data_IF_512883497336
#
_entry.id   IF_512883497336
#
_cell.length_a   1.000
_cell.length_b   1.000
_cell.length_c   1.000
_cell.angle_alpha   90.00
_cell.angle_beta   90.00
_cell.angle_gamma   90.00
#
_symmetry.space_group_name_H-M   'P 1'
#
loop_
_entity.id
_entity.type
_entity.pdbx_description
1 polymer ?
#
# COMPACT_ATOMS: atom_id res chain seq x y z
N UNK A 1 5.62 13.34 7.28
CA UNK A 1 6.98 12.73 6.60
C UNK A 1 7.46 11.52 5.38
N UNK A 2 8.12 12.27 4.48
CA UNK A 2 8.27 11.82 3.36
C UNK A 2 8.90 10.26 3.02
N UNK A 3 9.97 10.34 4.03
CA UNK A 3 10.57 8.70 4.01
C UNK A 3 10.27 7.86 5.51
N UNK A 4 10.03 6.29 5.19
CA UNK A 4 9.65 5.56 6.40
C UNK A 4 10.47 4.53 6.33
N UNK A 5 10.17 3.68 7.54
CA UNK A 5 10.78 2.33 7.10
C UNK A 5 12.33 2.06 7.47
N UNK A 6 12.97 1.26 7.22
CA UNK A 6 12.09 -0.01 6.34
C UNK A 6 11.27 -0.74 7.15
N UNK A 7 10.32 -0.93 6.40
CA UNK A 7 8.81 -2.28 6.77
C UNK A 7 9.00 -3.28 6.18
N UNK A 8 8.92 -4.23 7.18
CA UNK A 8 9.11 -6.10 6.27
C UNK A 8 7.60 -6.06 5.63
N UNK A 9 7.77 -6.83 4.21
CA UNK A 9 7.14 -7.08 3.55
C UNK A 9 6.73 -8.12 2.58
N UNK A 10 5.72 -8.76 2.71
CA UNK A 10 5.94 -10.40 1.75
C UNK A 10 6.63 -10.42 0.51
N UNK A 11 5.74 -9.06 0.18
CA UNK A 11 5.78 -8.70 -1.41
C UNK A 11 7.13 -8.43 -1.84
N UNK A 12 7.92 -7.62 -0.65
CA UNK A 12 9.18 -6.57 -1.10
C UNK A 12 10.04 -6.83 -0.67
N UNK A 13 10.32 -7.92 0.64
CA UNK A 13 11.40 -7.68 1.49
C UNK A 13 11.56 -6.65 2.43
N UNK A 14 12.47 -5.89 2.48
CA UNK A 14 12.90 -4.95 3.48
C UNK A 14 12.38 -3.42 2.25
N UNK A 15 11.10 -3.07 3.05
CA UNK A 15 10.57 -2.03 1.95
C UNK A 15 11.20 -0.69 2.68
N UNK A 16 11.76 0.30 1.88
CA UNK A 16 11.55 2.16 2.43
C UNK A 16 10.75 2.37 2.35
N UNK A 17 9.51 3.01 2.73
CA UNK A 17 8.00 3.20 2.06
C UNK A 17 8.65 4.94 1.44
N UNK A 18 8.09 5.79 0.62
CA UNK A 18 7.83 7.32 0.12
C UNK A 18 6.52 7.49 0.11
N UNK A 19 6.46 9.06 1.10
CA UNK A 19 4.75 9.55 0.87
C UNK A 19 5.63 10.33 -0.50
N UNK A 20 5.20 10.88 -2.05
CA UNK A 20 5.04 12.04 -2.02
C UNK A 20 4.13 12.41 -2.52
N UNK A 21 3.13 12.62 -1.81
CA UNK A 21 2.00 12.88 -1.37
C UNK A 21 1.56 13.65 -0.05
N UNK A 22 0.70 14.44 0.04
CA UNK A 22 -0.16 14.52 1.48
C UNK A 22 -0.74 13.64 2.30
N UNK A 23 -0.78 13.62 3.74
CA UNK A 23 -1.38 12.19 3.91
C UNK A 23 -2.92 12.60 3.61
N UNK A 24 -3.38 11.35 3.20
CA UNK A 24 -4.84 10.97 3.10
C UNK A 24 -5.56 12.44 1.64
N UNK A 25 -5.06 12.22 0.74
CA UNK A 25 -4.93 12.69 -0.45
C UNK A 25 -5.03 11.34 -1.62
N UNK A 26 -6.46 11.15 -1.96
CA UNK A 26 -6.50 9.84 -2.39
C UNK A 26 -7.83 10.25 -3.53
N UNK A 27 -7.38 9.40 -4.75
CA UNK A 27 -8.70 9.22 -5.65
C UNK A 27 -10.10 8.02 -5.30
N UNK A 28 -9.97 7.61 -4.00
CA UNK A 28 -10.66 6.63 -3.64
C UNK A 28 -10.32 6.94 -2.32
N UNK A 29 -11.86 6.68 -1.42
CA UNK A 29 -12.16 5.98 -0.17
C UNK A 29 -12.53 4.55 0.28
N UNK A 30 -11.76 4.12 0.24
CA UNK A 30 -11.74 2.85 0.29
C UNK A 30 -12.07 2.12 1.80
N UNK A 31 -13.29 1.38 1.44
CA UNK A 31 -13.97 0.85 3.22
C UNK A 31 -13.17 0.10 3.93
N UNK A 32 -12.31 -0.75 3.52
CA UNK A 32 -10.86 -1.61 4.30
C UNK A 32 -9.75 -0.22 4.27
N UNK A 33 -9.73 0.74 4.02
CA UNK A 33 -8.15 1.62 4.02
C UNK A 33 -7.84 1.89 5.80
N UNK A 34 -6.91 1.36 5.71
CA UNK A 34 -6.32 1.28 7.03
C UNK A 34 -6.04 2.45 7.51
N UNK A 35 -5.92 3.60 6.96
CA UNK A 35 -5.60 5.40 6.81
C UNK A 35 -6.74 5.96 7.33
N UNK A 36 -7.97 4.59 7.24
CA UNK A 36 -8.97 5.58 7.79
C UNK A 36 -9.86 6.20 6.19
N UNK A 37 -10.68 6.82 6.61
CA UNK A 37 -11.19 7.66 5.30
C UNK A 37 -9.99 8.85 4.63
N UNK A 38 -10.77 8.89 3.59
CA UNK A 38 -9.91 9.74 2.72
C UNK A 38 -10.63 11.29 2.96
N UNK A 39 -9.25 12.15 2.99
CA UNK A 39 -9.84 13.59 3.29
C UNK A 39 -10.04 15.10 2.73
N UNK A 40 -8.87 14.73 1.50
CA UNK A 40 -9.08 15.48 -0.14
C UNK A 40 -9.51 14.04 -1.12
N UNK A 41 -10.25 14.05 -1.48
CA UNK A 41 -10.38 13.71 -2.34
C UNK A 41 -10.63 14.05 -3.63
N UNK A 42 -9.97 13.84 -4.43
CA UNK A 42 -9.57 14.47 -6.58
C UNK A 42 -9.07 13.37 -7.39
N UNK A 43 -9.26 13.88 -8.21
CA UNK A 43 -8.83 12.59 -9.65
C UNK A 43 -7.97 13.65 -10.92
N UNK A 44 -8.08 14.84 -10.31
CA UNK A 44 -6.66 15.80 -10.92
C UNK A 44 -5.42 15.91 -10.04
N UNK A 45 -4.50 15.63 -10.90
CA UNK A 45 -3.12 15.62 -10.52
C UNK A 45 -2.22 16.84 -10.65
N UNK A 46 -1.82 16.48 -9.36
CA UNK A 46 -1.00 18.24 -8.93
C UNK A 46 0.88 18.06 -8.65
N UNK A 47 1.32 19.28 -7.89
CA UNK A 47 2.62 19.01 -7.35
C UNK A 47 2.85 19.18 -5.81
N UNK A 48 2.76 18.03 -5.30
CA UNK A 48 2.72 18.25 -3.59
C UNK A 48 3.89 18.66 -2.72
N UNK A 49 4.95 18.06 -3.22
CA UNK A 49 6.35 18.65 -3.10
C UNK A 49 7.53 18.63 -3.58
N UNK A 50 8.82 19.65 -3.43
CA UNK A 50 9.50 19.53 -4.52
C UNK A 50 10.51 18.65 -4.61
N UNK A 51 10.46 17.95 -5.50
CA UNK A 51 11.33 16.83 -6.45
C UNK A 51 12.32 16.51 -5.21
N UNK A 52 13.10 17.78 -5.01
CA UNK A 52 14.59 17.73 -4.10
C UNK A 52 14.20 17.44 -2.84
N UNK A 53 12.75 18.02 -2.45
CA UNK A 53 12.82 17.41 -1.03
C UNK A 53 12.30 16.16 -1.20
N UNK A 54 11.75 15.77 -1.96
CA UNK A 54 11.99 14.39 -1.78
C UNK A 54 12.91 12.93 -2.14
N UNK A 55 13.85 13.65 -2.73
CA UNK A 55 15.45 12.75 -3.08
C UNK A 55 15.93 13.01 -2.12
N UNK A 56 16.54 14.80 -1.28
CA UNK A 56 16.97 15.02 -0.07
C UNK A 56 16.51 13.84 1.33
N UNK A 57 15.34 13.39 1.64
CA UNK A 57 14.12 13.01 2.23
C UNK A 57 14.79 11.60 2.25
N UNK A 58 14.73 10.76 1.20
CA UNK A 58 15.01 9.26 1.07
C UNK A 58 16.13 9.07 0.72
N UNK A 59 17.19 10.14 0.26
CA UNK A 59 18.52 10.03 0.66
C UNK A 59 18.87 9.64 1.66
N UNK A 60 18.29 10.73 2.76
CA UNK A 60 19.06 10.92 4.13
C UNK A 60 18.60 9.29 5.05
N UNK A 61 17.50 9.03 4.85
CA UNK A 61 17.18 7.97 5.23
C UNK A 61 17.41 6.81 4.94
N UNK A 62 17.96 6.56 3.67
CA UNK A 62 18.54 5.69 2.75
C UNK A 62 19.84 5.26 3.33
N UNK A 63 20.96 6.22 3.65
CA UNK A 63 21.94 6.47 4.57
C UNK A 63 21.85 6.40 6.20
N UNK A 64 21.15 6.76 6.54
CA UNK A 64 20.68 6.35 8.15
C UNK A 64 20.43 4.63 8.55
N UNK A 65 19.85 4.22 7.27
CA UNK A 65 19.70 2.45 7.39
C UNK A 65 20.60 1.57 7.19
N UNK A 66 21.62 2.73 6.15
CA UNK A 66 22.29 1.39 6.01
C UNK A 66 23.82 1.93 6.82
N UNK A 67 23.55 2.75 7.83
CA UNK A 67 24.32 3.12 8.89
C UNK A 67 23.90 2.13 10.20
N UNK A 68 23.16 1.40 10.06
CA UNK A 68 21.96 1.29 11.33
C UNK A 68 22.47 -0.42 10.96
N UNK A 69 23.21 -0.78 9.77
CA UNK A 69 23.65 -1.81 9.28
C UNK A 69 22.17 -2.52 8.30
N UNK A 70 20.94 -1.71 8.64
CA UNK A 70 19.64 -2.68 8.27
C UNK A 70 19.69 -2.85 6.58
N UNK A 71 19.13 -3.88 5.70
CA UNK A 71 18.79 -4.10 4.63
C UNK A 71 17.58 -3.18 4.03
N UNK A 72 17.81 -2.82 2.33
CA UNK A 72 16.78 -1.83 2.10
C UNK A 72 16.78 -2.93 0.56
N UNK A 73 15.78 -3.98 0.13
CA UNK A 73 15.54 -4.38 -0.76
C UNK A 73 14.70 -3.27 -1.93
N UNK A 74 13.82 -2.70 -1.49
CA UNK A 74 12.75 -1.91 -2.41
C UNK A 74 13.02 -0.59 -1.52
N UNK A 75 13.18 0.76 -2.50
CA UNK A 75 12.30 2.03 -2.09
C UNK A 75 11.16 2.11 -3.04
N UNK A 76 10.01 2.61 -1.90
CA UNK A 76 8.58 1.74 -2.97
C UNK A 76 7.38 3.50 -2.75
N UNK A 77 6.58 3.40 -3.58
CA UNK A 77 5.82 4.84 -3.41
C UNK A 77 4.38 4.29 -3.11
N UNK A 78 4.10 4.60 -1.67
CA UNK A 78 2.93 4.20 -0.80
C UNK A 78 2.40 5.04 -0.41
N UNK A 79 2.22 5.90 -0.40
CA UNK A 79 2.00 7.23 0.12
C UNK A 79 0.76 6.64 1.19
N UNK A 80 0.35 7.83 2.28
CA UNK A 80 -1.12 8.25 2.43
C UNK A 80 -2.09 8.17 2.00
N UNK A 81 -2.04 7.92 0.65
CA UNK A 81 -3.32 8.14 -0.68
C UNK A 81 -2.34 7.42 -1.70
N UNK A 82 -2.81 8.20 -3.26
CA UNK A 82 -2.87 7.84 -4.52
C UNK A 82 -1.53 8.38 -4.65
N UNK A 83 -0.43 7.76 -4.93
CA UNK A 83 0.88 8.37 -5.33
C UNK A 83 0.53 8.78 -6.73
N UNK A 84 0.12 8.38 -8.20
CA UNK A 84 -0.17 8.55 -9.29
C UNK A 84 -1.12 10.27 -9.76
N UNK A 85 -1.64 10.75 -8.43
CA UNK A 85 -1.80 11.93 -8.27
C UNK A 85 -0.42 13.14 -8.33
N UNK A 86 0.64 12.60 -7.82
CA UNK A 86 1.61 13.68 -7.65
C UNK A 86 2.26 13.46 -9.46
N UNK A 87 2.53 14.63 -10.38
CA UNK A 87 2.88 15.12 -11.31
C UNK A 87 4.56 14.90 -11.71
N UNK A 88 4.87 14.94 -10.17
CA UNK A 88 6.65 14.32 -10.56
C UNK A 88 7.14 13.32 -10.14
N UNK A 89 5.86 12.19 -10.15
CA UNK A 89 6.18 10.53 -9.70
C UNK A 89 7.26 10.48 -10.46
N UNK A 90 7.18 10.01 -11.63
CA UNK A 90 7.86 9.98 -13.06
C UNK A 90 9.57 10.70 -12.72
N UNK A 91 9.28 11.35 -12.56
CA UNK A 91 11.09 12.55 -12.51
C UNK A 91 11.65 11.47 -11.08
N UNK A 92 10.79 11.80 -10.14
CA UNK A 92 11.45 10.90 -8.60
C UNK A 92 11.42 9.65 -8.82
N UNK A 93 10.93 8.94 -9.43
CA UNK A 93 11.48 7.56 -10.01
C UNK A 93 12.89 7.35 -10.63
N UNK A 94 13.07 8.64 -11.62
CA UNK A 94 14.34 8.32 -12.24
C UNK A 94 15.60 8.85 -11.53
N UNK A 95 15.20 10.22 -10.81
CA UNK A 95 15.96 10.23 -9.84
C UNK A 95 16.46 9.48 -8.77
N UNK A 96 15.68 8.93 -7.88
CA UNK A 96 16.04 8.02 -7.01
C UNK A 96 16.57 6.53 -7.42
N UNK A 97 16.36 5.93 -8.89
CA UNK A 97 17.68 5.05 -9.08
C UNK A 97 18.79 5.21 -9.12
N UNK A 98 19.60 6.29 -8.79
CA UNK A 98 20.83 6.59 -8.79
C UNK A 98 21.43 6.04 -7.47
N UNK A 99 20.53 5.74 -6.22
CA UNK A 99 20.70 5.20 -4.98
C UNK A 99 20.84 3.51 -5.45
N UNK A 100 20.63 3.14 -7.06
CA UNK A 100 21.36 1.48 -6.76
C UNK A 100 20.47 0.59 -6.16
N UNK A 101 18.86 1.36 -5.79
CA UNK A 101 18.25 0.24 -5.39
C UNK A 101 16.96 0.12 -6.07
N UNK A 102 16.13 -0.85 -5.90
CA UNK A 102 14.90 -1.06 -7.06
C UNK A 102 13.42 -0.43 -6.18
N UNK A 103 12.85 -0.19 -7.51
CA UNK A 103 12.04 0.89 -6.96
C UNK A 103 10.58 0.25 -7.60
N UNK A 104 9.65 -0.05 -6.18
CA UNK A 104 8.27 0.07 -6.43
C UNK A 104 7.40 1.12 -6.31
N UNK A 105 6.15 0.59 -7.22
CA UNK A 105 5.08 1.59 -6.78
C UNK A 105 3.66 1.17 -6.62
N UNK A 106 3.20 1.38 -5.66
CA UNK A 106 1.75 0.47 -4.95
C UNK A 106 0.63 1.39 -5.55
N UNK A 107 0.29 1.49 -6.75
CA UNK A 107 -1.28 2.44 -6.72
C UNK A 107 -2.61 1.87 -6.51
N UNK A 108 -3.82 2.49 -6.29
CA UNK A 108 -5.15 2.02 -6.81
C UNK A 108 -5.68 2.03 -8.14
N UNK A 109 -4.58 2.21 -8.47
CA UNK A 109 -5.10 1.92 -10.49
C UNK A 109 -5.61 3.14 -11.01
N UNK A 110 -6.55 3.67 -10.14
CA UNK A 110 -7.54 4.76 -10.37
C UNK A 110 -6.70 5.81 -12.03
N UNK A 111 -5.91 6.27 -11.63
CA UNK A 111 -5.37 7.15 -13.12
C UNK A 111 -4.67 6.86 -13.97
N UNK A 112 -4.87 4.89 -13.98
CA UNK A 112 -4.07 4.54 -15.02
C UNK A 112 -4.53 4.43 -16.33
N UNK A 113 -5.84 4.62 -16.82
CA UNK A 113 -6.06 5.20 -17.97
C UNK A 113 -5.45 6.40 -18.74
N UNK A 114 -4.69 7.03 -17.70
CA UNK A 114 -4.10 8.10 -18.48
C UNK A 114 -2.55 8.28 -18.95
N UNK A 115 -2.30 8.53 -20.13
CA UNK A 115 -1.06 8.00 -20.95
C UNK A 115 -0.14 8.77 -19.59
N UNK A 116 -0.14 9.73 -19.32
CA UNK A 116 1.40 10.37 -18.46
C UNK A 116 1.38 9.37 -17.38
N UNK A 117 0.33 8.97 -16.67
CA UNK A 117 0.47 7.95 -15.68
C UNK A 117 1.09 6.87 -16.02
N UNK A 118 0.73 6.30 -16.99
CA UNK A 118 1.27 5.27 -17.56
C UNK A 118 2.96 5.60 -18.14
N UNK A 119 3.22 6.64 -18.36
CA UNK A 119 4.51 6.95 -18.91
C UNK A 119 5.58 7.31 -17.50
N UNK A 120 4.69 7.49 -16.36
CA UNK A 120 5.58 7.64 -15.06
C UNK A 120 5.71 6.28 -14.34
N UNK A 121 4.52 5.38 -14.68
CA UNK A 121 4.67 3.96 -14.07
C UNK A 121 6.00 3.07 -15.08
N UNK A 122 6.09 3.62 -15.89
CA UNK A 122 7.11 2.99 -16.81
C UNK A 122 8.41 2.66 -16.44
N UNK A 123 8.70 3.71 -15.54
CA UNK A 123 10.06 4.00 -14.99
C UNK A 123 10.26 3.28 -14.02
N UNK A 124 8.88 2.31 -13.46
CA UNK A 124 9.63 1.63 -11.92
C UNK A 124 10.22 0.12 -12.76
N UNK A 125 10.17 -0.86 -11.54
CA UNK A 125 10.68 -1.90 -11.95
C UNK A 125 10.31 -2.87 -11.08
N UNK A 126 8.81 -2.53 -9.75
CA UNK A 126 7.84 -3.48 -10.31
C UNK A 126 6.81 -2.44 -9.45
N UNK A 127 5.44 -2.76 -10.37
CA UNK A 127 4.21 -1.98 -10.20
C UNK A 127 3.64 -2.97 -9.70
N UNK A 128 2.61 -2.58 -8.11
CA UNK A 128 1.33 -3.22 -8.19
C UNK A 128 0.24 -2.66 -8.41
N UNK A 129 -0.88 -3.10 -9.37
CA UNK A 129 -2.08 -2.74 -9.61
C UNK A 129 -3.44 -3.22 -8.49
N UNK A 130 -3.92 -2.11 -7.94
CA UNK A 130 -5.21 -2.80 -7.08
C UNK A 130 -6.41 -2.92 -8.36
N UNK A 131 -6.81 -4.86 -8.07
CA UNK A 131 -7.99 -4.37 -8.69
C UNK A 131 -9.35 -5.53 -7.86
N UNK A 132 -10.29 -4.34 -6.98
CA UNK A 132 -11.12 -5.12 -6.00
C UNK A 132 -12.50 -5.95 -6.59
N UNK A 133 -12.57 -5.45 -8.29
CA UNK A 133 -13.65 -6.13 -9.08
C UNK A 133 -13.35 -5.49 -10.20
N UNK A 134 -14.67 -6.16 -11.41
CA UNK A 134 -14.41 -5.80 -12.53
C UNK A 134 -16.17 -5.15 -12.95
N UNK A 135 -17.20 -5.04 -11.83
CA UNK A 135 -17.85 -5.07 -11.99
C UNK A 135 -18.53 -3.52 -10.98
N UNK A 136 -19.28 -2.59 -11.82
CA UNK A 136 -18.97 -0.93 -11.94
C UNK A 136 -19.62 -0.35 -10.63
N UNK A 137 -21.01 -1.36 -9.45
CA UNK A 137 -21.67 -1.31 -8.50
C UNK A 137 -20.47 -1.84 -7.42
N UNK A 138 -20.11 -2.85 -7.86
CA UNK A 138 -19.27 -3.52 -6.43
C UNK A 138 -18.32 -2.73 -6.27
N UNK A 139 -17.08 -1.97 -7.11
CA UNK A 139 -15.99 -1.25 -6.93
C UNK A 139 -16.40 0.00 -6.42
N UNK A 140 -17.59 0.67 -7.00
CA UNK A 140 -17.98 1.90 -6.49
C UNK A 140 -18.14 1.46 -4.76
N UNK A 141 -19.09 0.34 -4.46
CA UNK A 141 -19.19 -0.01 -2.62
C UNK A 141 -18.01 -0.31 -1.95
N UNK A 142 -16.90 -0.86 -2.58
CA UNK A 142 -15.70 -1.36 -1.96
C UNK A 142 -14.68 0.04 -1.49
N UNK A 143 -14.36 0.22 -3.11
CA UNK A 143 -13.68 1.81 -3.34
C UNK A 143 -14.10 3.36 -2.84
N UNK A 144 -15.27 3.12 -3.40
CA UNK A 144 -16.01 4.48 -2.71
C UNK A 144 -15.33 6.30 -4.24
N UNK A 145 -14.79 6.02 -5.43
CA UNK A 145 -14.12 6.33 -6.01
C UNK A 145 -14.41 7.39 -6.13
N UNK A 146 -13.47 8.84 -6.65
CA UNK A 146 -14.21 10.20 -7.02
C UNK A 146 -15.45 9.79 -8.06
N UNK A 147 -15.90 10.92 -8.64
CA UNK A 147 -16.96 11.13 -9.24
C UNK A 147 -16.44 10.74 -10.44
N UNK A 148 -15.16 11.45 -11.53
CA UNK A 148 -14.74 11.77 -12.32
C UNK A 148 -14.72 10.79 -13.28
N UNK A 149 -14.19 9.34 -12.04
CA UNK A 149 -13.59 8.22 -12.72
C UNK A 149 -14.44 7.19 -13.21
N UNK A 150 -13.59 6.72 -14.03
CA UNK A 150 -14.61 5.21 -14.99
C UNK A 150 -13.81 3.66 -14.82
N UNK A 151 -14.66 3.03 -13.81
CA UNK A 151 -13.85 1.56 -14.14
C UNK A 151 -13.45 0.92 -15.39
N UNK A 152 -14.44 1.24 -16.21
CA UNK A 152 -13.98 0.28 -17.80
C UNK A 152 -12.74 1.54 -18.12
N UNK A 153 -12.75 3.09 -18.34
CA UNK A 153 -11.29 3.06 -18.54
C UNK A 153 -10.11 2.83 -17.81
N UNK A 154 -10.59 2.46 -16.32
CA UNK A 154 -9.40 2.10 -15.86
C UNK A 154 -8.88 0.83 -16.33
N UNK A 155 -10.03 0.00 -15.99
CA UNK A 155 -9.68 -1.79 -17.38
C UNK A 155 -8.61 -1.26 -18.24
N UNK A 156 -9.40 -1.19 -18.98
CA UNK A 156 -8.51 -0.58 -20.43
C UNK A 156 -7.24 0.12 -20.20
N UNK A 157 -6.97 0.94 -19.57
CA UNK A 157 -5.91 1.42 -18.77
C UNK A 157 -4.82 0.44 -18.43
N UNK A 158 -5.30 -0.68 -17.97
CA UNK A 158 -4.39 -1.46 -17.04
C UNK A 158 -3.89 -2.49 -18.42
N UNK A 159 -4.68 -2.88 -19.24
CA UNK A 159 -4.27 -3.79 -20.49
C UNK A 159 -3.54 -3.16 -21.42
N UNK A 160 -3.91 -1.72 -21.64
CA UNK A 160 -2.45 -1.08 -22.24
C UNK A 160 -1.09 -0.29 -21.39
N UNK A 161 -1.56 -0.57 -20.53
CA UNK A 161 -0.27 -0.74 -19.51
C UNK A 161 0.74 -1.80 -19.47
N UNK A 162 0.37 -2.99 -19.58
CA UNK A 162 0.52 -4.21 -19.33
C UNK A 162 1.69 -4.92 -20.91
N UNK A 163 1.00 -3.96 -21.72
CA UNK A 163 1.61 -4.27 -23.31
C UNK A 163 2.74 -3.72 -23.69
N UNK A 164 3.25 -2.49 -22.67
CA UNK A 164 4.29 -1.79 -22.81
C UNK A 164 4.96 -2.26 -21.44
N UNK A 165 4.46 -2.41 -20.78
CA UNK A 165 5.76 -2.33 -19.17
C UNK A 165 6.21 -3.92 -19.16
N UNK A 166 7.82 -3.35 -18.90
CA UNK A 166 8.86 -4.61 -19.07
C UNK A 166 9.08 -4.99 -17.64
N UNK A 167 8.84 -4.05 -16.77
CA UNK A 167 8.85 -4.64 -15.13
C UNK A 167 8.17 -5.99 -14.37
N UNK A 168 8.48 -5.78 -13.38
CA UNK A 168 7.53 -7.10 -12.62
C UNK A 168 6.44 -6.63 -12.10
N UNK A 169 4.90 -7.32 -13.13
CA UNK A 169 3.77 -6.75 -12.76
C UNK A 169 2.82 -7.24 -12.04
N UNK A 170 2.78 -6.77 -10.75
CA UNK A 170 1.47 -7.64 -9.98
C UNK A 170 -0.13 -6.97 -10.00
N UNK A 171 -0.73 -7.54 -9.01
CA UNK A 171 -1.88 -7.07 -8.66
C UNK A 171 -2.28 -7.81 -7.58
N UNK A 172 -3.27 -6.83 -6.56
CA UNK A 172 -3.51 -7.20 -5.35
C UNK A 172 -5.21 -7.16 -5.27
N UNK A 173 -6.08 -8.16 -5.08
CA UNK A 173 -7.37 -8.09 -5.17
C UNK A 173 -7.95 -8.84 -3.70
N UNK A 174 -8.35 -7.09 -2.83
CA UNK A 174 -8.80 -7.31 -1.36
C UNK A 174 -10.51 -7.46 -1.12
N UNK A 175 -10.29 -8.58 -0.46
CA UNK A 175 -11.57 -9.46 0.05
C UNK A 175 -12.09 -8.82 0.75
N UNK A 176 -13.61 -8.64 0.53
CA UNK A 176 -14.44 -8.09 1.54
C UNK A 176 -15.67 -8.71 2.00
N UNK A 177 -15.65 -9.39 2.99
CA UNK A 177 -16.42 -10.22 3.37
C UNK A 177 -17.89 -9.67 2.77
N UNK A 178 -19.00 -10.17 2.36
CA UNK A 178 -19.83 -10.12 1.81
C UNK A 178 -20.25 -9.22 0.67
N UNK A 179 -18.98 -8.39 0.18
CA UNK A 179 -19.16 -7.38 -1.08
C UNK A 179 -18.77 -8.20 -2.13
N UNK A 180 -17.38 -8.80 -2.24
CA UNK A 180 -16.30 -9.13 -3.87
C UNK A 180 -16.28 -10.59 -3.64
N UNK A 181 -16.85 -11.26 -2.60
CA UNK A 181 -16.89 -12.60 -1.85
C UNK A 181 -17.33 -13.59 -3.00
N UNK A 182 -18.11 -13.56 -3.74
CA UNK A 182 -19.13 -14.25 -4.27
C UNK A 182 -18.22 -15.04 -5.60
N UNK A 183 -18.72 -15.94 -6.06
CA UNK A 183 -18.32 -16.85 -6.90
C UNK A 183 -18.25 -15.92 -8.45
N UNK A 184 -19.23 -15.19 -9.08
CA UNK A 184 -19.49 -14.32 -10.08
C UNK A 184 -18.37 -13.28 -9.85
N UNK A 185 -18.17 -12.62 -8.98
CA UNK A 185 -17.30 -11.44 -8.47
C UNK A 185 -15.54 -11.95 -9.01
N UNK A 186 -15.51 -13.02 -8.26
CA UNK A 186 -14.18 -13.93 -8.24
C UNK A 186 -14.15 -14.47 -9.83
N UNK A 187 -14.97 -15.11 -10.35
CA UNK A 187 -14.44 -15.30 -12.18
C UNK A 187 -14.26 -14.41 -12.92
N UNK A 188 -15.17 -12.82 -12.91
CA UNK A 188 -15.05 -11.82 -13.22
C UNK A 188 -13.35 -10.87 -13.29
N UNK A 189 -12.96 -11.15 -12.22
CA UNK A 189 -11.67 -10.82 -11.51
C UNK A 189 -11.01 -11.74 -12.24
N UNK A 190 -10.70 -13.00 -11.99
CA UNK A 190 -9.75 -14.00 -12.82
C UNK A 190 -10.52 -13.78 -14.30
N UNK A 191 -11.35 -13.49 -15.12
CA UNK A 191 -11.39 -13.22 -16.42
C UNK A 191 -10.64 -12.21 -16.62
N UNK A 192 -10.76 -11.32 -16.00
CA UNK A 192 -9.86 -10.12 -16.56
C UNK A 192 -8.55 -10.05 -16.39
N UNK A 193 -8.16 -10.68 -14.88
CA UNK A 193 -6.32 -11.40 -14.80
C UNK A 193 -5.71 -12.35 -15.82
N UNK A 194 -6.91 -12.82 -16.45
CA UNK A 194 -6.43 -13.64 -17.71
C UNK A 194 -5.75 -12.99 -18.82
N UNK A 195 -6.33 -11.97 -18.84
CA UNK A 195 -6.67 -11.03 -19.93
C UNK A 195 -5.47 -9.97 -19.96
N UNK A 196 -4.69 -9.45 -18.18
CA UNK A 196 -3.97 -8.99 -17.92
C UNK A 196 -2.46 -9.67 -17.80
N UNK A 197 -3.03 -10.79 -17.68
CA UNK A 197 -1.12 -11.67 -17.29
C UNK A 197 -0.35 -10.79 -16.68
N UNK A 198 -0.77 -10.92 -15.58
CA UNK A 198 0.19 -10.10 -14.27
C UNK A 198 1.59 -11.05 -14.06
N UNK A 199 2.36 -10.92 -13.50
CA UNK A 199 3.36 -11.95 -12.83
C UNK A 199 3.33 -12.73 -11.87
N UNK A 200 2.56 -11.63 -10.89
CA UNK A 200 1.19 -12.66 -9.75
C UNK A 200 0.11 -11.86 -9.48
N UNK A 201 -0.66 -12.71 -9.37
CA UNK A 201 -2.06 -12.23 -8.76
C UNK A 201 -1.70 -12.37 -7.21
N UNK A 202 -2.39 -11.29 -6.50
CA UNK A 202 -2.67 -11.61 -4.56
C UNK A 202 -3.71 -11.12 -4.54
N UNK A 203 -4.59 -12.31 -3.38
CA UNK A 203 -5.82 -11.78 -3.00
C UNK A 203 -4.78 -11.38 -1.12
N UNK A 204 -6.07 -10.55 -0.96
CA UNK A 204 -5.46 -9.56 0.28
C UNK A 204 -7.22 -10.13 1.18
N UNK A 205 -6.63 -10.08 2.48
CA UNK A 205 -7.53 -9.58 3.40
C UNK A 205 -7.49 -8.23 4.19
N UNK A 206 -8.58 -7.75 4.90
CA UNK A 206 -8.41 -6.82 5.60
C UNK A 206 -7.56 -7.68 7.07
N UNK A 207 -6.71 -7.38 7.37
CA UNK A 207 -5.66 -8.24 8.76
C UNK A 207 -5.35 -6.78 9.35
N UNK A 208 -6.12 -5.40 9.51
CA UNK A 208 -5.87 -4.11 10.13
C UNK A 208 -7.42 -3.68 10.07
N UNK A 209 -7.12 -2.48 11.24
CA UNK A 209 -8.17 -1.48 11.82
C UNK A 209 -8.66 -1.03 10.45
N UNK A 210 -10.16 -1.38 9.95
CA UNK A 210 -10.75 -0.59 8.55
C UNK A 210 -11.08 0.92 8.50
N UNK A 211 -11.13 1.45 7.80
CA UNK A 211 -11.65 3.11 7.89
C UNK A 211 -13.16 2.50 8.18
N UNK A 212 -14.24 1.48 7.62
CA UNK A 212 -15.46 1.49 8.32
C UNK A 212 -15.42 -0.01 8.93
N UNK A 213 -16.14 0.21 9.92
CA UNK A 213 -16.26 -0.39 11.82
C UNK A 213 -16.89 -2.07 11.13
N UNK A 214 -17.78 -2.06 10.10
CA UNK A 214 -18.52 -3.09 9.38
C UNK A 214 -17.40 -4.09 8.34
N UNK A 215 -16.63 -3.65 8.15
CA UNK A 215 -15.76 -4.28 6.97
C UNK A 215 -15.14 -5.61 7.98
N UNK A 216 -15.38 -6.49 7.51
CA UNK A 216 -14.33 -7.82 7.83
C UNK A 216 -13.88 -8.75 6.88
N UNK A 217 -12.83 -9.30 7.55
CA UNK A 217 -12.40 -10.30 5.94
C UNK A 217 -13.91 -11.14 6.35
N UNK A 218 -13.53 -12.28 4.83
CA UNK A 218 -14.36 -13.68 4.38
C UNK A 218 -13.98 -14.14 5.03
N UNK A 219 -14.98 -15.38 5.76
CA UNK A 219 -14.61 -16.73 6.14
C UNK A 219 -13.81 -17.15 5.48
N UNK A 220 -12.46 -18.15 5.96
CA UNK A 220 -11.23 -19.02 6.00
C UNK A 220 -11.70 -19.45 4.15
N UNK A 221 -12.58 -20.33 4.60
CA UNK A 221 -13.18 -21.31 3.59
C UNK A 221 -13.75 -20.48 2.05
N UNK A 222 -14.02 -19.13 2.13
CA UNK A 222 -14.26 -18.15 0.99
C UNK A 222 -13.31 -17.99 0.21
N UNK A 223 -12.36 -17.71 1.37
CA UNK A 223 -10.92 -17.14 0.96
C UNK A 223 -10.15 -18.58 0.16
N UNK A 224 -10.15 -19.36 0.71
CA UNK A 224 -9.63 -20.62 0.20
C UNK A 224 -9.98 -21.14 -1.46
N UNK A 225 -11.58 -20.85 -1.28
CA UNK A 225 -12.53 -20.78 -2.57
C UNK A 225 -12.16 -19.83 -3.52
N UNK A 226 -11.73 -18.52 -3.22
CA UNK A 226 -11.45 -17.58 -4.25
C UNK A 226 -9.96 -17.84 -4.90
N UNK A 227 -9.16 -18.47 -3.81
CA UNK A 227 -7.59 -19.14 -4.13
C UNK A 227 -8.04 -19.92 -5.26
N UNK A 228 -8.56 -20.67 -5.29
CA UNK A 228 -9.41 -22.03 -6.15
C UNK A 228 -9.29 -21.44 -7.75
N UNK A 229 -10.63 -20.75 -7.69
CA UNK A 229 -11.12 -20.03 -8.85
C UNK A 229 -10.23 -19.20 -9.29
N UNK A 230 -9.01 -18.67 -8.83
CA UNK A 230 -8.07 -17.77 -9.71
C UNK A 230 -7.30 -18.30 -10.25
N UNK A 231 -6.57 -19.59 -9.44
CA UNK A 231 -5.75 -20.43 -9.41
C UNK A 231 -5.70 -21.46 -10.82
N UNK A 232 -7.10 -21.70 -11.13
CA UNK A 232 -7.89 -21.91 -12.18
C UNK A 232 -7.39 -21.69 -13.50
N UNK A 233 -7.52 -20.39 -13.52
CA UNK A 233 -7.01 -19.49 -14.36
C UNK A 233 -5.81 -18.37 -14.41
N UNK A 234 -5.47 -18.53 -13.27
CA UNK A 234 -4.30 -17.29 -13.36
C UNK A 234 -2.72 -18.20 -13.13
N UNK A 235 -1.87 -18.12 -13.46
CA UNK A 235 -0.71 -19.37 -13.33
C UNK A 235 0.10 -19.48 -11.55
N UNK A 236 -0.14 -17.91 -11.36
CA UNK A 236 0.66 -17.23 -10.13
C UNK A 236 -0.49 -16.38 -9.01
N UNK A 237 -0.85 -16.92 -8.88
CA UNK A 237 -1.80 -16.71 -7.54
C UNK A 237 -1.42 -16.64 -5.71
N UNK A 238 -1.02 -15.84 -4.71
CA UNK A 238 -1.08 -15.89 -3.53
C UNK A 238 -1.40 -15.02 -2.63
N UNK A 239 -1.70 -15.84 -1.27
CA UNK A 239 -2.64 -15.39 -0.26
C UNK A 239 -1.44 -14.13 0.52
N UNK A 240 -1.91 -13.01 1.17
CA UNK A 240 -1.69 -12.47 1.57
C UNK A 240 -2.30 -12.29 2.95
N UNK A 241 -3.20 -12.83 3.70
CA UNK A 241 -3.60 -13.55 4.90
C UNK A 241 -3.45 -13.66 5.90
N UNK A 242 -1.91 -13.37 6.38
CA UNK A 242 -1.07 -13.62 6.88
C UNK A 242 -0.42 -12.42 7.74
N UNK A 243 -0.09 -12.18 8.73
CA UNK A 243 0.64 -10.58 9.33
C UNK A 243 1.73 -10.82 8.89
N UNK A 244 2.65 -9.98 8.36
CA UNK A 244 3.64 -9.52 7.92
C UNK A 244 5.10 -9.46 8.57
N UNK A 245 4.85 -10.15 9.86
CA UNK A 245 5.92 -10.48 11.10
C UNK A 245 6.24 -8.68 12.41
N UNK A 246 6.98 -9.34 12.84
CA UNK A 246 7.74 -7.69 13.74
C UNK A 246 8.83 -7.29 13.74
N UNK A 247 9.47 -7.85 12.24
CA UNK A 247 11.40 -7.51 11.88
C UNK A 247 11.21 -6.12 11.28
N UNK A 248 10.23 -5.06 12.37
CA UNK A 248 10.84 -3.44 11.91
C UNK A 248 12.19 -3.37 11.91
N UNK A 249 13.04 -2.14 11.10
CA UNK A 249 14.18 -1.69 11.34
C UNK A 249 14.38 -0.93 12.31
N UNK A 250 15.17 -0.74 13.31
CA UNK A 250 15.59 0.29 14.21
C UNK A 250 16.48 0.93 13.99
N UNK A 251 16.44 2.44 13.43
CA UNK A 251 17.35 3.49 12.74
C UNK A 251 17.78 4.47 13.96
N UNK A 252 18.14 3.67 15.10
CA UNK A 252 18.97 4.61 15.99
C UNK A 252 17.48 5.90 16.94
N UNK A 253 16.34 6.35 16.63
CA UNK A 253 15.78 6.95 17.49
C UNK A 253 14.22 5.93 17.39
N UNK A 254 14.18 5.51 17.99
CA UNK A 254 12.85 4.82 18.58
C UNK A 254 11.69 5.10 18.43
N UNK A 255 11.70 6.42 18.57
CA UNK A 255 10.41 7.37 18.68
C UNK A 255 10.35 7.83 16.95
N UNK A 256 11.27 8.33 16.31
CA UNK A 256 10.77 8.61 15.08
C UNK A 256 10.24 7.15 14.75
N UNK A 257 11.46 6.21 14.70
CA UNK A 257 10.64 4.82 13.81
C UNK A 257 9.36 4.67 14.35
N UNK A 258 8.85 4.48 15.83
CA UNK A 258 7.46 4.18 16.17
C UNK A 258 6.90 4.77 14.93
N UNK A 259 7.12 6.05 15.28
CA UNK A 259 5.97 7.71 14.26
C UNK A 259 6.00 7.27 12.70
N UNK A 260 7.30 6.82 11.91
CA UNK A 260 7.25 7.01 10.82
C UNK A 260 6.58 5.71 10.14
N UNK A 261 6.68 4.66 11.33
CA UNK A 261 6.29 3.18 11.00
C UNK A 261 4.26 3.48 10.94
N UNK A 262 3.99 3.82 11.68
CA UNK A 262 2.68 4.12 12.18
C UNK A 262 2.09 4.86 12.06
N UNK A 263 2.60 5.64 10.96
CA UNK A 263 1.94 6.69 10.03
C UNK A 263 1.06 5.88 8.48
N UNK A 264 1.98 4.81 8.62
CA UNK A 264 1.20 4.25 6.83
C UNK A 264 1.16 2.42 7.30
N UNK A 265 1.38 1.94 8.79
CA UNK A 265 1.37 0.65 8.80
C UNK A 265 0.92 0.52 10.61
N UNK A 266 -0.17 0.22 10.63
CA UNK A 266 -0.73 0.23 12.46
C UNK A 266 0.15 -1.45 12.99
N UNK A 267 1.06 -0.75 13.62
CA UNK A 267 1.75 -2.16 14.32
C UNK A 267 1.09 -2.53 15.42
N UNK A 268 1.22 -4.07 15.45
CA UNK A 268 0.90 -4.81 16.66
C UNK A 268 1.41 -4.68 17.90
N UNK A 269 0.76 -5.22 19.15
CA UNK A 269 1.07 -4.68 20.24
C UNK A 269 3.23 -5.43 20.33
N UNK A 270 2.85 -6.80 20.03
CA UNK A 270 3.98 -7.06 19.38
C UNK A 270 5.03 -6.72 18.96
N UNK A 271 4.48 -6.61 17.50
CA UNK A 271 5.67 -5.60 16.82
C UNK A 271 6.09 -4.54 18.16
N UNK A 272 5.49 -3.50 18.25
CA UNK A 272 5.70 -2.70 18.99
C UNK A 272 6.67 -2.85 20.61
N UNK A 273 6.29 -4.52 20.88
CA UNK A 273 7.07 -5.20 21.81
C UNK A 273 8.69 -5.32 21.21
N UNK A 274 8.45 -5.96 20.12
CA UNK A 274 10.47 -6.40 19.62
C UNK A 274 11.16 -5.10 19.28
N UNK A 275 10.51 -4.01 18.39
CA UNK A 275 11.02 -3.24 18.36
C UNK A 275 11.61 -2.42 19.46
N UNK A 276 11.06 -1.82 20.60
CA UNK A 276 11.53 -1.79 22.08
C UNK A 276 12.53 -2.15 22.29
N UNK A 277 12.58 -3.67 22.16
CA UNK A 277 13.24 -4.55 23.08
C UNK A 277 14.46 -4.37 22.31
N UNK A 278 14.62 -4.06 20.90
CA UNK A 278 15.79 -3.90 19.41
C UNK A 278 16.40 -2.55 19.90
N UNK A 279 15.83 -1.56 20.66
CA UNK A 279 15.67 0.03 20.71
C UNK A 279 16.64 -0.44 21.96
N UNK A 280 16.37 -1.00 23.22
CA UNK A 280 16.93 -1.29 24.45
C UNK A 280 16.28 -0.37 25.00
N UNK A 281 14.97 0.34 24.20
CA UNK A 281 13.84 0.99 25.21
C UNK A 281 12.60 0.47 25.92
N UNK A 282 11.78 1.43 26.86
CA UNK A 282 10.10 0.36 27.12
C UNK A 282 8.93 1.08 26.79
N UNK A 283 8.19 0.58 27.39
CA UNK A 283 6.43 1.10 27.37
C UNK A 283 6.44 2.43 27.28
N UNK A 284 7.35 3.47 28.43
CA UNK A 284 7.27 4.40 28.31
C UNK A 284 7.08 5.21 27.40
N UNK A 285 8.13 5.18 25.62
CA UNK A 285 7.83 6.02 25.00
C UNK A 285 6.54 5.34 24.47
N UNK A 286 5.45 4.13 23.76
CA UNK A 286 4.31 4.46 23.84
C UNK A 286 3.65 5.23 24.61
N UNK A 287 3.62 5.10 25.86
CA UNK A 287 2.74 6.26 26.80
C UNK A 287 3.13 7.69 26.65
N UNK A 288 4.15 7.96 26.24
CA UNK A 288 4.59 9.46 26.12
C UNK A 288 3.90 9.69 24.81
N UNK A 289 4.07 9.05 23.57
CA UNK A 289 3.34 9.17 22.16
C UNK A 289 1.62 9.38 22.23
N UNK A 290 1.41 8.40 23.18
CA UNK A 290 -0.23 8.56 23.26
C UNK A 290 -0.71 9.64 24.16
N UNK A 291 0.04 10.29 25.50
CA UNK A 291 -0.51 11.18 26.16
C UNK A 291 0.18 12.58 25.25
N UNK A 292 0.81 12.42 24.38
CA UNK A 292 1.19 13.62 23.85
C UNK A 292 0.15 13.46 22.36
N UNK A 293 -1.24 12.76 21.99
CA UNK A 293 -2.00 12.98 21.45
C UNK A 293 -1.27 12.45 19.42
N UNK A 294 0.03 12.16 19.79
CA UNK A 294 1.14 11.36 18.05
C UNK A 294 0.56 10.16 17.71
N UNK A 295 -0.11 8.88 19.12
CA UNK A 295 -0.89 7.57 18.62
C UNK A 295 -1.74 7.48 19.35
N UNK A 296 -3.01 6.36 19.05
CA UNK A 296 -3.59 5.77 19.40
C UNK A 296 -3.56 4.21 19.10
N UNK A 297 -4.31 4.04 20.18
CA UNK A 297 -4.48 2.35 20.19
C UNK A 297 -5.78 2.29 19.58
N UNK A 298 -5.88 0.70 18.62
CA UNK A 298 -6.98 0.62 18.06
C UNK A 298 -7.50 -1.17 18.48
N UNK A 299 -8.55 -1.62 18.62
CA UNK A 299 -8.39 -3.16 18.33
C UNK A 299 -9.19 -3.52 17.53
N UNK A 300 -8.61 -4.49 16.85
CA UNK A 300 -9.11 -5.79 15.46
C UNK A 300 -8.91 -6.69 15.55
N UNK A 301 -10.12 -7.87 15.36
CA UNK A 301 -9.72 -9.08 15.45
C UNK A 301 -9.41 -9.38 16.81
N UNK A 302 -9.40 -8.99 18.24
CA UNK A 302 -9.16 -9.55 19.31
C UNK A 302 -7.11 -8.96 19.34
N UNK A 303 -6.97 -7.83 18.76
CA UNK A 303 -5.16 -7.53 18.29
C UNK A 303 -5.19 -6.43 19.01
N UNK A 304 -4.31 -6.00 19.69
CA UNK A 304 -4.14 -4.67 19.94
C UNK A 304 -3.44 -3.75 18.87
N UNK A 305 -3.58 -2.62 18.31
CA UNK A 305 -2.67 -1.74 17.25
C UNK A 305 -2.55 -0.44 17.63
N UNK A 306 -1.38 0.25 17.36
CA UNK A 306 -0.42 1.72 17.67
C UNK A 306 -1.16 1.99 16.12
N UNK A 307 -1.15 2.84 16.11
CA UNK A 307 -1.85 3.78 14.68
C UNK A 307 -1.45 5.46 14.79
N UNK A 308 -0.71 6.62 13.91
CA UNK A 308 -0.50 7.27 13.86
C UNK A 308 -2.13 8.21 14.16
N UNK A 309 -1.68 9.52 15.03
CA UNK A 309 -2.56 10.01 15.01
C UNK A 309 -2.48 11.40 14.44
N UNK A 310 -2.98 11.54 13.20
CA UNK A 310 -2.95 12.52 12.27
C UNK A 310 -3.60 13.71 12.76
N UNK A 311 -3.09 15.13 13.45
CA UNK A 311 -3.55 16.52 13.93
C UNK A 311 -4.45 16.74 13.00
#
# INVERSE_FOLDING_TARGET
>A
MIAFGPIPSRRLGHSLGINNIPPKVCTYSCVYCQLGRTDKMGAERGAFFQTEEILRAVTAKVEQVRRAGEAIDFLTFVPDGEPTLDIHLGREIELLKALGIKIAVITNSSLIWRTDVRADLMKADWISLKLDSVQERIWRDIDRPHRALSLDSILRGMLAFREAYRGELVTETMLVGGLNDRDEELRGVADFLVRLRPDRAYLSIPIRPPAEEWVSAPPEETVNRAYQILSERVKRVECLVGYEGNAFAFTGDVEDDILSITAVHPMREEAVSALLARAKADWSVIRKLITAGQLKEAEYEGKKFYMRKFL
#
